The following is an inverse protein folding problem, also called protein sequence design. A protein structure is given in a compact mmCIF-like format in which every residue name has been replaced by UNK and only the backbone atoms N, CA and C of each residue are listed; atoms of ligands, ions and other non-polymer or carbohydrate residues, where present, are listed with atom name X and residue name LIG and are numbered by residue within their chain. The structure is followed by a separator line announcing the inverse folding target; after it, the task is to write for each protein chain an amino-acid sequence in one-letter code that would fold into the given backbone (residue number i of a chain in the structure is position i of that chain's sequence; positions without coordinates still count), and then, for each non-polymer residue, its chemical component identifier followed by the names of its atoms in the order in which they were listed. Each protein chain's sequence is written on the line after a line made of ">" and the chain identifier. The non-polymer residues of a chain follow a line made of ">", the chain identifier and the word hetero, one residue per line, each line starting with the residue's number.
data_IF_102016208796
#
_entry.id   IF_102016208796
#
_cell.length_a   1.000
_cell.length_b   1.000
_cell.length_c   1.000
_cell.angle_alpha   90.00
_cell.angle_beta   90.00
_cell.angle_gamma   90.00
#
_symmetry.space_group_name_H-M   'P 1'
#
loop_
_entity.id
_entity.type
_entity.pdbx_description
1 polymer ?
#
# COMPACT_ATOMS: atom_id res chain seq x y z
N UNK A 1 25.24 6.48 -47.99
CA UNK A 1 24.34 6.10 -47.39
C UNK A 1 24.38 5.58 -46.21
N UNK A 2 23.95 6.21 -45.23
CA UNK A 2 24.47 5.70 -43.40
C UNK A 2 23.20 5.28 -42.88
N UNK A 3 23.56 3.88 -42.77
CA UNK A 3 22.51 3.15 -41.71
C UNK A 3 23.18 3.82 -40.12
N UNK A 4 21.84 4.38 -39.70
CA UNK A 4 22.23 4.61 -38.64
C UNK A 4 20.97 3.53 -37.57
N UNK A 5 21.75 2.55 -37.18
CA UNK A 5 20.81 1.43 -36.09
C UNK A 5 20.73 2.24 -34.91
N UNK A 6 19.73 2.72 -34.71
CA UNK A 6 19.10 3.31 -33.66
C UNK A 6 19.04 1.67 -32.72
N UNK A 7 19.85 1.87 -31.42
CA UNK A 7 19.62 1.09 -30.34
C UNK A 7 18.40 1.80 -29.43
N UNK A 8 17.49 0.13 -29.56
CA UNK A 8 16.48 1.03 -28.61
C UNK A 8 16.64 0.91 -27.19
N UNK A 9 16.56 2.08 -26.24
CA UNK A 9 16.80 2.54 -24.85
C UNK A 9 15.29 1.98 -24.31
N UNK A 10 14.84 1.41 -23.59
CA UNK A 10 13.75 1.27 -22.59
C UNK A 10 13.48 0.17 -21.82
N UNK A 11 13.70 -0.19 -21.02
CA UNK A 11 13.31 -1.66 -20.20
C UNK A 11 12.09 -2.19 -21.60
N UNK A 12 11.98 -3.64 -21.03
CA UNK A 12 11.18 -4.33 -21.68
C UNK A 12 9.49 -4.45 -21.86
N UNK A 13 9.49 -3.60 -22.99
CA UNK A 13 8.28 -3.43 -23.54
C UNK A 13 7.19 -4.90 -23.94
N UNK A 14 6.79 -4.86 -23.45
CA UNK A 14 5.95 -6.44 -23.62
C UNK A 14 5.91 -7.13 -25.15
N UNK A 15 6.48 -7.99 -25.49
CA UNK A 15 6.10 -8.11 -27.12
C UNK A 15 4.78 -8.00 -27.90
N UNK A 16 4.07 -8.30 -26.72
CA UNK A 16 2.61 -8.40 -26.94
C UNK A 16 2.09 -6.97 -27.72
N UNK A 17 2.81 -5.97 -26.58
CA UNK A 17 1.70 -4.55 -26.87
C UNK A 17 2.24 -4.19 -28.17
N UNK A 18 3.25 -3.88 -29.31
CA UNK A 18 4.10 -4.23 -29.94
C UNK A 18 3.54 -4.26 -30.94
N UNK A 19 2.87 -6.07 -30.72
CA UNK A 19 2.18 -6.56 -31.68
C UNK A 19 1.01 -6.18 -32.16
N UNK A 20 0.00 -6.22 -30.84
CA UNK A 20 -0.96 -5.18 -31.24
C UNK A 20 -1.15 -3.94 -31.74
N UNK A 21 -0.40 -3.00 -31.80
CA UNK A 21 0.03 -1.76 -32.63
C UNK A 21 -0.12 -2.14 -33.88
N UNK A 22 1.01 -3.10 -34.23
CA UNK A 22 1.27 -3.55 -35.56
C UNK A 22 -0.06 -3.88 -36.77
N UNK A 23 -1.13 -4.46 -35.98
CA UNK A 23 -2.42 -4.57 -36.41
C UNK A 23 -3.20 -4.00 -37.09
N UNK A 24 -3.24 -2.51 -36.49
CA UNK A 24 -3.51 -1.09 -36.60
C UNK A 24 -2.86 -0.51 -37.92
N UNK A 25 -1.32 -0.86 -37.83
CA UNK A 25 -0.28 -0.04 -38.98
C UNK A 25 -0.89 -0.35 -40.27
N UNK A 26 -0.58 0.83 -41.07
CA UNK A 26 -0.59 0.21 -42.68
C UNK A 26 0.75 0.02 -42.74
N UNK A 27 0.86 -1.48 -44.00
CA UNK A 27 2.13 -2.32 -44.68
C UNK A 27 3.19 -1.21 -44.74
N UNK A 28 2.94 0.07 -45.25
CA UNK A 28 3.86 0.96 -45.78
C UNK A 28 4.51 1.60 -44.12
N UNK A 29 3.90 1.88 -42.83
CA UNK A 29 3.42 2.75 -42.09
C UNK A 29 5.08 1.77 -40.74
N UNK A 30 5.45 2.77 -40.80
CA UNK A 30 7.18 2.41 -39.59
C UNK A 30 6.69 2.65 -37.91
N UNK A 31 7.09 1.72 -37.15
CA UNK A 31 6.40 2.04 -35.86
C UNK A 31 8.09 1.99 -35.53
N UNK A 32 8.39 3.99 -34.97
CA UNK A 32 9.56 4.58 -34.67
C UNK A 32 9.66 4.37 -33.39
N UNK A 33 8.71 3.91 -32.23
CA UNK A 33 9.38 4.06 -30.63
C UNK A 33 7.36 3.62 -30.43
N UNK A 34 7.42 2.90 -29.01
CA UNK A 34 6.66 2.41 -28.45
C UNK A 34 6.65 2.82 -27.27
N UNK A 35 5.66 3.28 -26.08
CA UNK A 35 5.47 3.65 -24.94
C UNK A 35 4.29 3.32 -24.17
N UNK A 36 4.25 3.07 -23.07
CA UNK A 36 2.94 2.80 -22.19
C UNK A 36 2.65 4.31 -21.31
N UNK A 37 1.27 4.41 -21.31
CA UNK A 37 0.73 5.80 -20.54
C UNK A 37 -0.78 5.48 -20.47
N UNK A 38 -1.22 6.65 -19.65
CA UNK A 38 -2.71 6.69 -19.25
C UNK A 38 -2.98 7.87 -20.50
N UNK A 39 -4.62 7.68 -21.05
CA UNK A 39 -5.20 8.72 -21.90
C UNK A 39 -6.03 8.94 -20.82
N UNK A 40 -5.95 10.34 -20.11
CA UNK A 40 -6.74 11.39 -19.18
C UNK A 40 -8.06 11.68 -20.73
N UNK A 41 -9.25 11.23 -20.47
CA UNK A 41 -9.95 11.91 -20.98
C UNK A 41 -11.16 12.24 -19.56
N UNK A 42 -12.21 13.07 -19.97
CA UNK A 42 -13.04 14.25 -18.81
C UNK A 42 -13.62 13.24 -17.50
N UNK A 43 -13.62 11.86 -17.89
CA UNK A 43 -14.51 11.19 -17.24
C UNK A 43 -13.62 10.04 -16.37
N UNK A 44 -12.45 9.39 -16.81
CA UNK A 44 -11.45 8.24 -16.69
C UNK A 44 -10.27 8.79 -17.14
N UNK A 45 -9.14 8.01 -16.70
CA UNK A 45 -7.66 7.18 -16.99
C UNK A 45 -7.43 5.84 -17.50
N UNK A 46 -7.46 5.55 -18.42
CA UNK A 46 -7.50 4.65 -19.53
C UNK A 46 -6.01 4.10 -19.83
N UNK A 47 -5.84 2.86 -19.02
CA UNK A 47 -4.09 2.51 -19.90
C UNK A 47 -3.71 2.55 -21.21
N UNK A 48 -2.98 2.82 -21.95
CA UNK A 48 -2.90 3.02 -23.34
C UNK A 48 -1.86 2.43 -23.42
N UNK A 49 -1.46 1.75 -24.78
CA UNK A 49 0.01 1.92 -25.81
C UNK A 49 0.21 2.54 -26.98
N UNK A 50 1.51 3.71 -26.55
CA UNK A 50 1.19 4.75 -27.55
C UNK A 50 2.22 4.01 -28.68
N UNK A 51 2.13 4.46 -29.80
CA UNK A 51 3.18 3.62 -30.92
C UNK A 51 3.30 5.57 -31.62
N UNK A 52 4.61 5.94 -32.10
CA UNK A 52 4.80 6.69 -32.71
C UNK A 52 5.37 6.57 -34.12
N UNK A 53 4.75 6.47 -35.18
CA UNK A 53 5.06 5.90 -36.39
C UNK A 53 5.60 6.82 -36.99
N UNK A 54 5.89 6.94 -38.90
CA UNK A 54 6.29 8.06 -39.79
C UNK A 54 5.47 9.02 -39.83
N UNK A 55 3.78 8.67 -39.76
CA UNK A 55 3.02 9.58 -39.79
C UNK A 55 2.01 9.96 -39.10
N UNK A 56 1.41 8.87 -38.10
CA UNK A 56 0.55 9.66 -36.91
C UNK A 56 1.22 8.91 -35.68
N UNK A 57 0.54 9.65 -34.52
CA UNK A 57 0.75 9.23 -33.20
C UNK A 57 -0.93 7.87 -33.11
N UNK A 58 -0.23 7.08 -32.56
CA UNK A 58 -1.27 5.19 -33.33
C UNK A 58 -1.31 5.92 -31.07
N UNK A 59 -2.57 5.34 -30.64
CA UNK A 59 -2.80 4.73 -29.20
C UNK A 59 -3.69 3.39 -29.08
N UNK A 60 -3.67 2.56 -28.27
CA UNK A 60 -4.90 1.53 -28.10
C UNK A 60 -4.63 1.16 -26.83
N UNK A 61 -6.03 1.44 -25.96
CA UNK A 61 -6.44 1.15 -24.52
C UNK A 61 -7.00 -0.49 -25.11
N UNK A 62 -6.88 -0.78 -23.50
CA UNK A 62 -7.91 -2.61 -23.34
C UNK A 62 -8.61 -2.21 -23.25
N UNK A 63 -9.71 -1.26 -23.26
CA UNK A 63 -10.86 -1.13 -23.39
C UNK A 63 -11.40 -0.65 -24.65
N UNK A 64 -10.84 -1.08 -25.34
CA UNK A 64 -10.69 -0.79 -26.96
C UNK A 64 -10.85 0.30 -27.65
N UNK A 65 -10.21 1.46 -26.73
CA UNK A 65 -10.02 3.03 -26.82
C UNK A 65 -9.34 2.64 -28.01
N UNK A 66 -9.33 3.34 -29.33
CA UNK A 66 -8.10 3.57 -29.78
C UNK A 66 -8.06 5.41 -30.31
N UNK A 67 -6.81 5.37 -30.22
CA UNK A 67 -6.56 6.97 -30.17
C UNK A 67 -5.47 6.93 -32.12
N UNK A 68 -5.93 7.66 -32.59
CA UNK A 68 -5.31 8.11 -34.25
C UNK A 68 -5.20 9.24 -34.98
N UNK A 69 -3.55 9.99 -34.33
CA UNK A 69 -3.81 11.37 -34.58
C UNK A 69 -2.64 11.43 -35.66
N UNK A 70 -3.29 12.02 -37.03
CA UNK A 70 -1.98 12.38 -37.62
C UNK A 70 -0.98 13.69 -37.40
N UNK A 71 0.26 13.22 -37.68
CA UNK A 71 1.21 14.49 -37.22
C UNK A 71 0.70 15.96 -38.41
N UNK A 72 -0.18 16.27 -39.20
CA UNK A 72 -0.51 17.02 -40.06
C UNK A 72 -1.56 17.83 -38.92
N UNK A 73 -1.93 17.03 -38.05
CA UNK A 73 -3.30 17.70 -37.50
C UNK A 73 -2.51 17.99 -35.55
N UNK A 74 -1.33 18.31 -35.79
CA UNK A 74 -1.02 18.34 -34.23
C UNK A 74 -0.82 19.72 -34.30
N UNK A 75 -1.57 20.63 -33.34
CA UNK A 75 -0.82 22.06 -33.35
C UNK A 75 -0.05 22.19 -32.55
N UNK A 76 0.06 21.88 -31.08
CA UNK A 76 0.89 21.36 -30.12
C UNK A 76 1.31 20.48 -29.16
N UNK A 77 2.38 20.66 -28.73
CA UNK A 77 2.59 19.42 -27.77
C UNK A 77 3.43 20.22 -26.44
N UNK A 78 2.59 20.28 -25.86
CA UNK A 78 3.20 20.69 -23.82
C UNK A 78 3.53 19.34 -23.19
N UNK A 79 4.52 19.75 -22.41
CA UNK A 79 4.98 18.71 -21.83
C UNK A 79 4.98 19.52 -19.96
N UNK A 80 4.29 18.76 -19.57
CA UNK A 80 4.40 18.89 -17.62
C UNK A 80 4.71 18.58 -17.06
N UNK A 81 6.25 18.01 -16.14
CA UNK A 81 6.26 17.09 -15.16
C UNK A 81 5.66 17.12 -14.09
N UNK A 82 4.66 16.54 -13.30
CA UNK A 82 4.00 16.57 -12.61
C UNK A 82 4.17 15.41 -10.93
N UNK A 83 4.64 15.75 -9.89
CA UNK A 83 4.24 15.05 -8.70
C UNK A 83 3.44 14.76 -8.48
N UNK A 84 3.00 13.19 -8.56
CA UNK A 84 1.73 13.23 -7.30
C UNK A 84 1.82 12.46 -5.91
N UNK A 85 2.14 12.54 -5.38
CA UNK A 85 1.79 12.40 -3.99
C UNK A 85 0.56 11.09 -4.26
N UNK A 86 1.17 9.72 -4.45
CA UNK A 86 0.53 8.95 -3.50
C UNK A 86 0.55 8.33 -2.37
N UNK A 87 -0.71 8.38 -1.54
CA UNK A 87 -0.57 7.53 -0.33
C UNK A 87 -0.77 6.29 -0.36
N UNK A 88 0.77 5.25 -0.48
CA UNK A 88 0.27 3.89 -0.42
C UNK A 88 0.95 3.24 1.16
N UNK A 89 -0.23 2.59 1.63
CA UNK A 89 0.22 2.25 3.15
C UNK A 89 -1.09 2.81 4.10
N UNK A 90 -1.56 1.57 5.24
CA UNK A 90 -2.22 1.87 5.89
C UNK A 90 -1.16 2.09 7.16
N UNK A 91 -0.96 3.33 7.63
CA UNK A 91 -0.53 3.71 9.48
C UNK A 91 -0.93 3.06 10.27
N UNK A 92 -0.41 1.99 10.34
CA UNK A 92 -0.24 0.79 11.83
C UNK A 92 -0.58 1.60 13.03
N UNK A 93 0.55 2.76 12.89
CA UNK A 93 0.54 3.76 13.83
C UNK A 93 -0.55 4.43 14.04
N UNK A 94 -1.54 4.99 13.05
CA UNK A 94 -3.21 5.40 13.08
C UNK A 94 -3.90 4.86 13.97
N UNK A 95 -3.78 2.57 13.79
CA UNK A 95 -4.20 2.22 14.32
C UNK A 95 -4.07 2.28 16.03
N UNK A 96 -2.65 2.27 15.89
CA UNK A 96 -2.09 1.96 17.43
C UNK A 96 -2.65 3.10 18.48
N UNK A 97 -2.34 4.63 17.42
CA UNK A 97 -2.69 5.56 18.61
C UNK A 97 -4.13 5.96 18.48
N UNK A 98 -5.00 5.36 18.04
CA UNK A 98 -6.35 5.60 17.67
C UNK A 98 -7.18 4.30 18.77
N UNK A 99 -5.95 3.26 19.18
CA UNK A 99 -7.04 2.71 19.81
C UNK A 99 -5.91 2.86 21.63
N UNK A 100 -5.04 3.52 21.68
CA UNK A 100 -4.62 4.11 22.42
C UNK A 100 -5.22 5.28 23.17
N UNK A 101 -5.95 6.27 22.32
CA UNK A 101 -6.65 7.22 22.84
C UNK A 101 -8.07 6.90 23.20
N UNK A 102 -8.47 5.72 22.27
CA UNK A 102 -9.87 5.23 23.19
C UNK A 102 -10.03 4.23 24.39
N UNK A 103 -8.44 4.17 24.66
CA UNK A 103 -8.27 3.36 26.05
C UNK A 103 -7.93 4.37 26.97
N UNK A 104 -7.16 5.41 26.82
CA UNK A 104 -7.29 6.90 27.43
C UNK A 104 -8.80 7.61 28.06
N UNK A 105 -9.49 7.41 27.08
CA UNK A 105 -10.72 8.40 26.97
C UNK A 105 -11.79 7.28 27.98
N UNK A 106 -11.76 6.28 27.31
CA UNK A 106 -12.81 5.22 28.25
C UNK A 106 -12.13 5.02 29.86
N UNK A 107 -10.70 5.20 30.12
CA UNK A 107 -9.94 5.49 31.29
C UNK A 107 -10.75 6.54 32.18
N UNK A 108 -10.96 7.63 31.67
CA UNK A 108 -11.05 9.17 31.84
C UNK A 108 -13.00 8.58 32.31
N UNK A 109 -13.44 8.30 31.50
CA UNK A 109 -15.30 8.11 31.81
C UNK A 109 -15.11 7.05 32.84
N UNK A 110 -14.51 6.27 33.01
CA UNK A 110 -15.15 5.34 34.83
C UNK A 110 -14.48 6.29 35.17
N UNK A 111 -12.72 7.14 35.77
CA UNK A 111 -12.88 7.85 36.64
C UNK A 111 -13.55 9.02 36.97
N UNK A 112 -14.10 9.38 35.85
CA UNK A 112 -15.60 10.67 35.83
C UNK A 112 -16.80 10.06 37.05
N UNK A 113 -17.06 8.79 36.15
CA UNK A 113 -18.37 8.34 36.38
C UNK A 113 -18.22 7.95 38.07
N UNK A 114 -16.95 7.64 38.45
CA UNK A 114 -16.72 6.65 39.87
C UNK A 114 -16.94 8.27 40.58
N UNK A 115 -16.70 9.26 40.47
CA UNK A 115 -16.48 10.76 40.94
C UNK A 115 -18.20 10.85 41.35
N UNK A 116 -18.98 10.96 40.32
CA UNK A 116 -19.81 11.20 40.18
C UNK A 116 -20.88 10.09 40.68
N UNK A 117 -20.63 9.42 41.36
CA UNK A 117 -21.18 8.50 42.17
C UNK A 117 -20.87 8.04 43.62
N UNK A 118 -20.08 9.01 44.07
CA UNK A 118 -19.89 9.46 45.14
C UNK A 118 -19.30 7.93 46.16
N UNK A 119 -19.39 7.99 47.38
CA UNK A 119 -19.32 6.74 47.61
C UNK A 119 -19.15 4.77 47.13
N UNK A 120 -20.04 5.21 46.31
CA UNK A 120 -20.65 4.12 45.47
C UNK A 120 -19.77 3.91 44.12
N UNK A 121 -19.12 4.70 43.67
CA UNK A 121 -17.86 4.99 42.88
C UNK A 121 -16.38 4.38 43.43
N UNK A 122 -16.33 4.06 44.24
CA UNK A 122 -15.02 3.65 44.76
C UNK A 122 -14.72 1.89 44.42
N UNK A 123 -15.68 1.36 44.43
CA UNK A 123 -16.26 -0.35 44.12
C UNK A 123 -16.47 -0.06 42.86
N UNK A 124 -16.97 0.31 41.79
CA UNK A 124 -16.91 0.66 40.54
C UNK A 124 -15.38 0.98 40.02
N UNK A 125 -14.75 2.04 40.48
CA UNK A 125 -13.22 2.30 39.97
C UNK A 125 -12.31 0.73 40.37
N UNK A 126 -12.48 0.51 41.44
CA UNK A 126 -11.50 -0.75 41.68
C UNK A 126 -11.71 -1.74 41.07
N UNK A 127 -13.06 -2.35 40.73
CA UNK A 127 -13.03 -3.32 39.98
C UNK A 127 -13.02 -3.52 38.33
N UNK A 128 -12.94 -1.68 38.06
CA UNK A 128 -12.67 -1.26 36.51
C UNK A 128 -11.28 -1.40 36.23
N UNK A 129 -10.35 -1.50 37.20
CA UNK A 129 -9.00 -1.03 37.58
C UNK A 129 -8.73 -2.70 37.83
N UNK A 130 -8.78 -3.49 38.17
CA UNK A 130 -8.69 -5.05 38.60
C UNK A 130 -9.22 -5.84 37.10
N UNK A 131 -10.16 -5.57 36.35
CA UNK A 131 -10.61 -6.09 34.92
C UNK A 131 -9.28 -5.60 33.98
N UNK A 132 -9.09 -4.23 33.91
CA UNK A 132 -8.01 -4.00 32.88
C UNK A 132 -6.85 -4.33 33.54
N UNK A 133 -6.33 -4.31 34.60
CA UNK A 133 -4.93 -4.88 35.10
C UNK A 133 -4.91 -6.37 35.05
N UNK A 134 -6.20 -7.18 35.22
CA UNK A 134 -6.00 -8.37 35.25
C UNK A 134 -5.86 -9.08 33.24
N UNK A 135 -7.17 -8.56 32.80
CA UNK A 135 -6.68 -8.88 31.31
C UNK A 135 -5.43 -8.01 30.85
N UNK A 136 -4.59 -7.27 31.02
CA UNK A 136 -3.62 -7.00 30.66
C UNK A 136 -2.53 -7.87 31.08
N UNK A 137 -2.47 -8.48 32.48
CA UNK A 137 -1.67 -9.25 32.64
C UNK A 137 -1.50 -10.67 32.13
N UNK A 138 -2.62 -11.05 31.70
CA UNK A 138 -3.19 -12.15 31.38
C UNK A 138 -2.86 -12.46 29.75
N UNK A 139 -2.82 -11.38 29.02
CA UNK A 139 -2.13 -10.76 27.84
C UNK A 139 -1.22 -10.76 27.65
N UNK A 140 -0.15 -10.04 28.42
CA UNK A 140 1.67 -10.40 28.55
C UNK A 140 1.88 -11.70 29.08
N UNK A 141 1.36 -12.30 29.93
CA UNK A 141 1.74 -13.46 30.02
C UNK A 141 1.22 -14.82 29.01
N UNK A 142 0.46 -14.45 27.86
CA UNK A 142 0.30 -14.89 26.82
C UNK A 142 0.89 -14.99 25.99
N UNK A 143 1.58 -13.73 25.74
CA UNK A 143 2.51 -13.32 25.11
C UNK A 143 3.72 -13.43 24.98
N UNK A 144 4.11 -13.80 26.86
CA UNK A 144 5.03 -14.24 27.14
C UNK A 144 5.89 -15.53 26.78
N UNK A 145 4.66 -16.41 26.94
CA UNK A 145 4.30 -17.88 26.99
C UNK A 145 3.43 -18.16 25.69
N UNK A 146 3.26 -17.96 24.52
CA UNK A 146 2.95 -18.01 23.06
C UNK A 146 4.13 -18.50 22.55
N UNK A 147 5.30 -18.23 22.43
CA UNK A 147 6.76 -18.60 21.49
C UNK A 147 6.60 -20.25 22.21
N UNK A 148 5.53 -20.40 23.02
CA UNK A 148 5.77 -22.15 22.98
C UNK A 148 5.19 -23.18 22.34
N UNK A 149 5.24 -23.85 21.35
CA UNK A 149 5.34 -25.83 21.38
C UNK A 149 3.93 -25.90 20.59
N UNK A 150 3.16 -24.99 20.80
CA UNK A 150 1.36 -25.40 19.92
C UNK A 150 1.69 -26.12 19.05
N UNK A 151 2.33 -25.56 17.76
CA UNK A 151 3.20 -25.79 16.74
C UNK A 151 4.36 -26.82 16.68
N UNK A 152 5.11 -26.95 17.37
CA UNK A 152 5.83 -27.93 17.43
C UNK A 152 5.55 -29.31 17.88
N UNK A 153 4.75 -29.12 18.62
CA UNK A 153 3.65 -30.59 19.17
C UNK A 153 3.42 -30.77 17.56
N UNK A 154 2.98 -30.04 16.44
CA UNK A 154 3.03 -30.88 15.60
C UNK A 154 3.71 -31.28 14.41
N UNK A 155 4.72 -30.33 14.29
CA UNK A 155 6.01 -31.19 13.66
C UNK A 155 7.10 -32.15 14.29
N UNK A 156 6.67 -32.29 15.34
CA UNK A 156 7.28 -33.27 16.12
C UNK A 156 6.81 -34.90 15.27
N UNK A 157 5.82 -34.93 14.48
CA UNK A 157 5.63 -36.24 13.41
C UNK A 157 6.61 -36.45 12.28
N UNK A 158 7.43 -35.76 12.03
CA UNK A 158 7.75 -36.01 10.53
C UNK A 158 9.56 -36.19 10.98
N UNK A 159 9.53 -36.95 12.08
CA UNK A 159 11.07 -36.92 12.46
C UNK A 159 11.51 -39.00 12.07
N UNK A 160 11.35 -38.76 11.11
CA UNK A 160 11.68 -40.70 10.61
C UNK A 160 13.15 -40.07 9.50
N UNK A 161 13.67 -39.17 9.87
CA UNK A 161 14.75 -38.62 9.11
C UNK A 161 16.28 -39.17 9.67
N UNK A 162 17.11 -40.62 9.11
CA UNK A 162 18.54 -41.52 9.66
C UNK A 162 19.28 -39.92 9.83
N UNK A 163 19.79 -40.87 11.16
CA UNK A 163 21.01 -39.91 11.53
C UNK A 163 22.39 -39.56 10.88
N UNK A 164 22.29 -38.34 10.20
CA UNK A 164 23.27 -38.11 9.09
C UNK A 164 24.81 -36.99 10.38
N UNK A 165 25.37 -37.79 10.75
CA UNK A 165 26.06 -37.13 12.07
C UNK A 165 26.60 -35.73 12.37
N UNK A 166 26.47 -36.08 13.91
CA UNK A 166 26.36 -34.78 14.43
C UNK A 166 27.47 -34.11 14.78
N UNK A 167 27.37 -32.47 14.94
CA UNK A 167 28.54 -31.95 14.90
C UNK A 167 28.44 -31.36 16.60
N UNK A 168 29.53 -31.73 17.54
CA UNK A 168 28.90 -31.61 18.97
C UNK A 168 29.99 -30.61 18.65
N UNK A 169 28.47 -29.56 19.08
CA UNK A 169 29.03 -27.97 19.97
C UNK A 169 27.87 -28.72 21.36
N UNK A 170 28.40 -28.70 22.41
CA UNK A 170 28.08 -28.78 24.14
C UNK A 170 27.52 -27.82 24.10
N UNK A 171 26.08 -27.41 23.98
CA UNK A 171 25.60 -26.57 24.47
C UNK A 171 25.28 -26.17 25.90
N UNK A 172 26.29 -25.25 26.89
CA UNK A 172 25.96 -25.27 28.17
C UNK A 172 24.81 -25.46 29.04
N UNK A 173 24.66 -26.85 29.29
CA UNK A 173 23.17 -26.88 30.50
C UNK A 173 22.87 -26.57 31.06
N UNK A 174 23.42 -25.11 31.75
CA UNK A 174 23.36 -24.42 32.90
C UNK A 174 21.82 -23.73 32.74
N UNK A 175 21.02 -23.20 32.20
CA UNK A 175 20.43 -22.09 31.49
C UNK A 175 18.81 -22.68 31.55
N UNK A 176 18.87 -24.28 30.99
CA UNK A 176 17.13 -24.44 30.47
C UNK A 176 16.27 -24.54 31.69
N UNK A 177 16.64 -25.04 33.20
CA UNK A 177 15.80 -25.02 34.54
C UNK A 177 15.51 -24.06 34.86
N UNK A 178 15.95 -22.42 34.64
CA UNK A 178 15.70 -21.46 35.26
C UNK A 178 14.53 -21.09 34.54
N UNK A 179 14.27 -21.39 33.04
CA UNK A 179 13.33 -20.62 32.32
C UNK A 179 11.50 -21.38 32.08
N UNK A 180 11.89 -22.77 32.98
CA UNK A 180 10.88 -23.81 33.00
C UNK A 180 10.26 -23.26 34.30
N UNK A 181 10.81 -22.76 35.86
CA UNK A 181 10.77 -22.33 36.62
C UNK A 181 9.68 -20.99 36.55
N UNK A 182 10.42 -20.02 35.95
CA UNK A 182 9.73 -18.69 35.01
C UNK A 182 8.23 -19.28 34.41
N UNK A 183 8.41 -19.71 33.37
CA UNK A 183 7.15 -20.17 32.89
C UNK A 183 6.11 -20.58 33.25
N UNK A 184 6.19 -21.40 34.60
CA UNK A 184 4.92 -22.10 35.26
C UNK A 184 4.41 -21.07 36.03
N UNK A 185 5.57 -20.24 36.91
CA UNK A 185 5.50 -18.66 37.60
C UNK A 185 4.14 -17.60 36.62
N UNK A 186 4.65 -17.58 35.29
CA UNK A 186 4.01 -16.50 34.79
C UNK A 186 2.28 -17.28 34.14
N UNK A 187 2.29 -18.58 33.97
CA UNK A 187 1.37 -19.50 33.85
C UNK A 187 0.12 -19.32 34.74
N UNK A 188 0.82 -19.06 36.12
CA UNK A 188 0.27 -19.34 37.13
C UNK A 188 0.11 -17.57 37.46
N UNK A 189 0.17 -16.81 36.96
CA UNK A 189 0.24 -15.40 37.18
C UNK A 189 -1.01 -15.06 36.01
N UNK A 190 -0.95 -15.59 35.15
CA UNK A 190 -2.01 -15.05 34.27
C UNK A 190 -3.54 -15.72 34.47
N UNK A 191 -3.32 -16.95 34.82
CA UNK A 191 -4.48 -17.76 35.06
C UNK A 191 -4.94 -17.27 35.86
N UNK A 192 -4.48 -16.82 37.13
CA UNK A 192 -5.14 -16.14 38.32
C UNK A 192 -5.51 -15.14 38.28
N UNK A 193 -5.28 -14.03 37.34
CA UNK A 193 -5.40 -12.57 36.80
C UNK A 193 -6.75 -12.58 35.82
N UNK A 194 -6.51 -13.61 35.07
CA UNK A 194 -7.72 -13.87 34.01
C UNK A 194 -9.03 -14.47 35.20
N UNK A 195 -8.53 -15.06 35.93
CA UNK A 195 -10.02 -15.37 36.79
C UNK A 195 -10.73 -14.46 37.52
N UNK A 196 -9.47 -13.58 38.31
CA UNK A 196 -10.20 -12.51 39.07
C UNK A 196 -10.52 -11.45 38.48
N UNK A 197 -10.16 -11.27 36.62
CA UNK A 197 -10.98 -10.11 35.73
C UNK A 197 -12.10 -10.11 35.33
N UNK A 198 -12.33 -11.68 35.56
CA UNK A 198 -13.43 -12.40 35.01
C UNK A 198 -14.73 -12.31 36.20
N UNK A 199 -14.34 -12.53 37.67
CA UNK A 199 -15.18 -12.34 38.61
C UNK A 199 -15.72 -11.16 38.93
N UNK A 200 -14.42 -10.40 38.69
CA UNK A 200 -14.56 -9.04 38.53
C UNK A 200 -15.66 -8.09 37.69
N UNK A 201 -15.39 -8.46 36.54
CA UNK A 201 -16.30 -8.51 35.54
C UNK A 201 -18.04 -8.48 35.67
N UNK A 202 -17.84 -9.89 35.75
CA UNK A 202 -19.11 -10.51 36.06
C UNK A 202 -20.20 -9.61 37.66
N UNK A 203 -19.52 -9.18 38.66
CA UNK A 203 -19.85 -8.43 39.59
C UNK A 203 -20.25 -7.26 38.91
N UNK A 204 -19.31 -6.14 38.11
CA UNK A 204 -19.53 -4.94 37.76
C UNK A 204 -20.68 -5.11 37.00
N UNK A 205 -21.22 -6.00 36.26
CA UNK A 205 -22.30 -6.06 35.38
C UNK A 205 -23.44 -6.47 36.09
N UNK A 206 -23.41 -7.17 37.15
CA UNK A 206 -24.37 -7.83 37.81
C UNK A 206 -25.02 -6.45 38.97
N UNK A 207 -23.79 -5.40 38.75
CA UNK A 207 -24.58 -3.65 39.27
C UNK A 207 -25.39 -2.86 38.66
N UNK A 208 -25.62 -3.39 37.37
CA UNK A 208 -26.95 -2.30 36.71
C UNK A 208 -26.53 -1.34 35.96
N UNK A 209 -24.60 -1.03 36.29
CA UNK A 209 -24.20 0.21 35.85
C UNK A 209 -23.78 -0.43 34.03
N UNK A 210 -24.85 0.02 33.83
CA UNK A 210 -24.56 -0.49 31.89
C UNK A 210 -23.19 0.30 31.20
N UNK A 211 -23.66 1.71 31.91
CA UNK A 211 -22.05 2.72 31.82
C UNK A 211 -20.83 2.46 31.93
N UNK A 212 -20.47 1.54 32.92
CA UNK A 212 -19.48 1.15 33.80
C UNK A 212 -18.88 0.53 32.71
N UNK A 213 -19.97 -1.06 32.19
CA UNK A 213 -19.58 -2.02 31.95
C UNK A 213 -19.24 -1.66 30.30
N UNK A 214 -19.83 -0.43 29.49
CA UNK A 214 -19.72 -0.19 28.46
C UNK A 214 -18.21 0.40 27.98
N UNK A 215 -17.91 1.10 29.42
CA UNK A 215 -16.72 1.92 29.52
C UNK A 215 -15.57 0.91 29.67
N UNK A 216 -15.61 -0.43 30.13
CA UNK A 216 -14.17 -1.36 30.57
C UNK A 216 -14.18 -2.02 29.23
N UNK A 217 -15.16 -2.25 27.99
CA UNK A 217 -15.20 -2.93 26.88
C UNK A 217 -14.67 -2.34 25.85
N UNK A 218 -14.92 -0.91 25.89
CA UNK A 218 -14.48 0.11 25.06
C UNK A 218 -12.59 0.19 25.75
N UNK A 219 -12.49 0.26 26.88
CA UNK A 219 -11.24 0.45 27.13
C UNK A 219 -10.31 -0.68 26.50
N UNK A 220 -11.09 -2.19 26.92
CA UNK A 220 -10.18 -2.92 26.17
C UNK A 220 -10.10 -3.25 24.70
N UNK A 221 -11.22 -3.16 24.27
CA UNK A 221 -11.07 -2.65 22.68
C UNK A 221 -10.28 -2.11 21.80
N UNK A 222 -9.87 -0.67 22.78
CA UNK A 222 -8.97 0.46 22.45
C UNK A 222 -7.50 -0.34 23.13
N UNK A 223 -7.49 -1.02 24.16
CA UNK A 223 -6.10 -1.48 24.27
C UNK A 223 -5.78 -3.04 22.95
N UNK A 224 -6.90 -3.27 23.07
CA UNK A 224 -6.42 -4.55 21.52
C UNK A 224 -5.93 -3.97 20.34
N UNK A 225 -7.10 -2.97 20.13
CA UNK A 225 -6.51 -2.05 18.85
C UNK A 225 -4.78 -1.73 18.75
N UNK A 226 -4.61 -1.31 20.05
CA UNK A 226 -3.53 -0.93 19.90
C UNK A 226 -2.14 -1.33 19.89
N UNK A 227 -2.36 -2.62 20.71
CA UNK A 227 -1.45 -3.78 20.76
C UNK A 227 -1.94 -4.52 19.11
N UNK A 228 -2.47 -4.50 18.49
CA UNK A 228 -2.56 -4.71 17.13
C UNK A 228 -2.01 -4.47 16.12
N UNK A 229 -1.83 -2.85 16.05
CA UNK A 229 -1.30 -1.93 14.97
C UNK A 229 0.41 -1.98 15.88
N UNK A 230 0.63 -2.23 16.97
CA UNK A 230 1.92 -2.73 17.69
C UNK A 230 2.40 -3.53 16.82
N UNK A 231 1.82 -4.68 16.55
CA UNK A 231 2.16 -6.25 16.04
C UNK A 231 2.18 -5.72 14.78
N UNK A 232 1.22 -4.98 13.51
CA UNK A 232 1.33 -4.96 12.52
C UNK A 232 2.77 -3.53 12.21
N UNK A 233 3.22 -3.09 13.29
CA UNK A 233 4.22 -2.33 12.88
C UNK A 233 5.57 -2.89 12.68
N UNK A 234 5.62 -4.44 12.59
CA UNK A 234 6.77 -4.93 12.39
C UNK A 234 6.61 -5.59 10.94
N UNK A 235 5.29 -5.50 10.43
CA UNK A 235 5.51 -6.67 9.50
C UNK A 235 5.15 -5.64 8.22
N UNK A 236 4.41 -4.12 8.61
CA UNK A 236 4.93 -2.89 7.10
C UNK A 236 5.91 -1.88 7.48
N UNK A 237 6.59 -1.69 6.15
CA UNK A 237 7.58 -0.79 6.57
C UNK A 237 6.73 0.45 6.37
N UNK A 238 6.13 1.00 7.43
CA UNK A 238 5.96 2.55 7.64
C UNK A 238 4.99 2.91 6.67
N UNK A 239 4.38 4.70 6.88
CA UNK A 239 3.91 5.24 4.99
C UNK A 239 5.26 5.41 4.34
N UNK A 240 5.10 4.67 3.12
CA UNK A 240 6.12 5.52 1.92
C UNK A 240 5.45 6.32 1.23
N UNK A 241 5.96 7.49 1.62
CA UNK A 241 5.18 9.21 0.50
C UNK A 241 6.33 8.94 -0.54
N UNK A 242 5.90 7.67 -1.63
CA UNK A 242 5.96 7.74 -2.30
C UNK A 242 5.80 8.94 -3.38
N UNK A 243 6.76 9.75 -3.87
CA UNK A 243 6.23 11.12 -4.90
C UNK A 243 6.75 10.19 -6.01
N UNK A 244 5.23 9.67 -7.10
CA UNK A 244 5.85 9.06 -8.07
C UNK A 244 5.50 10.60 -9.04
N UNK A 245 6.60 10.45 -9.48
CA UNK A 245 6.42 11.48 -10.65
C UNK A 245 6.02 11.36 -11.97
N UNK A 246 5.36 11.75 -12.47
CA UNK A 246 4.30 11.40 -13.93
C UNK A 246 4.89 12.42 -15.22
N UNK A 247 5.04 12.72 -16.45
CA UNK A 247 4.90 13.17 -17.24
C UNK A 247 3.49 13.40 -18.03
N UNK A 248 2.87 14.82 -17.69
CA UNK A 248 1.66 14.99 -18.33
C UNK A 248 1.47 15.64 -19.80
N UNK A 249 1.47 14.65 -21.03
CA UNK A 249 1.80 15.02 -22.56
C UNK A 249 0.59 15.78 -22.88
N UNK A 250 0.15 17.17 -23.19
CA UNK A 250 -0.97 17.22 -23.73
C UNK A 250 -0.66 17.91 -25.16
N UNK A 251 -1.47 17.52 -26.11
CA UNK A 251 -1.85 17.21 -27.38
C UNK A 251 -2.85 18.08 -27.98
N UNK A 252 -2.68 19.20 -28.23
CA UNK A 252 -3.65 19.83 -29.30
C UNK A 252 -3.68 19.74 -30.21
N UNK A 253 -4.97 19.02 -31.21
CA UNK A 253 -5.32 18.97 -32.52
C UNK A 253 -5.78 20.37 -33.17
N UNK A 254 -5.68 20.14 -34.82
CA UNK A 254 -6.08 21.17 -35.73
C UNK A 254 -7.70 21.71 -35.43
N UNK A 255 -8.52 20.69 -34.59
CA UNK A 255 -9.66 20.75 -34.40
C UNK A 255 -10.14 21.35 -33.20
N UNK A 256 -9.11 21.74 -32.45
CA UNK A 256 -9.20 22.31 -30.74
C UNK A 256 -9.45 21.74 -29.69
N UNK A 257 -9.50 19.94 -30.01
CA UNK A 257 -9.36 18.88 -29.26
C UNK A 257 -8.13 18.82 -28.65
N UNK A 258 -7.97 18.67 -27.28
CA UNK A 258 -6.50 18.35 -26.36
C UNK A 258 -7.26 16.86 -25.76
N UNK A 259 -6.19 15.95 -26.31
CA UNK A 259 -5.48 14.83 -25.25
C UNK A 259 -4.84 14.93 -24.41
N UNK A 260 -4.70 14.73 -22.97
CA UNK A 260 -3.87 14.54 -22.41
C UNK A 260 -3.01 13.21 -21.68
N UNK A 261 -1.77 12.96 -22.10
CA UNK A 261 -1.40 11.47 -21.99
C UNK A 261 -0.25 11.64 -20.82
N UNK A 262 -0.40 10.63 -19.96
CA UNK A 262 0.48 10.72 -18.18
C UNK A 262 1.14 9.59 -19.00
N UNK A 263 3.10 9.54 -18.87
CA UNK A 263 4.04 8.94 -19.31
C UNK A 263 5.16 8.44 -18.32
N UNK A 264 5.61 7.59 -18.38
CA UNK A 264 6.85 7.52 -17.39
C UNK A 264 7.75 8.48 -17.76
N UNK A 265 8.52 9.83 -16.78
CA UNK A 265 9.13 10.74 -16.51
C UNK A 265 10.68 10.74 -17.61
N UNK A 266 10.55 9.63 -17.57
CA UNK A 266 11.87 8.80 -18.83
C UNK A 266 11.54 8.62 -20.23
N UNK A 267 10.54 8.65 -20.23
CA UNK A 267 9.77 8.12 -21.56
C UNK A 267 9.79 10.30 -22.10
N UNK A 268 10.76 9.70 -23.67
CA UNK A 268 11.49 10.84 -24.61
C UNK A 268 10.09 11.14 -25.60
N UNK A 269 8.87 10.74 -25.36
CA UNK A 269 7.80 10.75 -26.25
C UNK A 269 8.21 12.26 -27.21
N UNK A 270 7.85 13.09 -26.39
CA UNK A 270 7.71 14.61 -26.54
C UNK A 270 9.02 15.35 -27.77
N UNK A 271 9.95 14.26 -27.28
CA UNK A 271 11.22 14.94 -27.92
C UNK A 271 10.95 14.06 -29.24
N UNK A 272 10.32 13.07 -29.46
CA UNK A 272 10.29 12.12 -31.09
C UNK A 272 9.11 13.10 -31.72
N UNK A 273 8.14 13.64 -31.15
CA UNK A 273 7.11 14.02 -31.64
C UNK A 273 7.48 15.11 -31.94
N UNK A 274 7.94 16.08 -31.25
CA UNK A 274 8.92 17.57 -31.77
C UNK A 274 9.57 16.85 -32.61
N UNK A 275 10.73 16.14 -32.95
CA UNK A 275 11.13 15.88 -33.90
C UNK A 275 10.68 15.69 -35.54
N UNK A 276 9.46 15.34 -35.55
CA UNK A 276 8.56 14.63 -36.31
C UNK A 276 8.13 15.73 -36.93
N UNK A 277 7.58 16.66 -35.77
CA UNK A 277 6.74 17.85 -36.22
C UNK A 277 7.31 19.00 -37.15
N UNK A 278 9.01 19.14 -36.50
CA UNK A 278 9.77 20.01 -36.96
C UNK A 278 9.98 19.99 -38.09
N UNK A 279 11.14 18.81 -38.64
CA UNK A 279 11.12 18.07 -39.76
C UNK A 279 10.23 18.40 -40.80
N UNK A 280 9.06 18.18 -40.49
CA UNK A 280 7.95 18.47 -41.45
C UNK A 280 7.50 20.06 -41.72
N UNK A 281 7.71 20.65 -40.90
CA UNK A 281 7.81 21.82 -41.11
C UNK A 281 8.23 22.59 -42.19
N UNK A 282 9.34 22.17 -42.24
CA UNK A 282 10.85 22.59 -43.06
C UNK A 282 10.58 22.17 -44.65
N UNK A 283 9.27 21.42 -44.77
CA UNK A 283 9.49 20.20 -46.21
C UNK A 283 8.17 21.04 -46.55
N UNK A 284 7.40 22.00 -46.10
CA UNK A 284 5.78 22.71 -46.59
C UNK A 284 6.18 23.96 -46.90
N UNK A 285 7.16 24.91 -46.95
CA UNK A 285 7.55 25.78 -47.49
C UNK A 285 8.10 26.11 -48.72
N UNK A 286 8.59 24.76 -49.56
CA UNK A 286 9.12 25.19 -50.77
C UNK A 286 8.12 24.98 -51.47
N UNK A 287 7.26 26.11 -51.84
CA UNK A 287 6.80 25.97 -53.44
C UNK A 287 5.58 25.91 -53.68
N UNK A 288 4.64 26.64 -52.93
CA UNK A 288 3.22 26.99 -53.86
C UNK A 288 3.52 28.32 -54.37
N UNK A 289 4.07 28.95 -55.59
CA UNK A 289 4.49 30.00 -56.45
C UNK A 289 2.73 30.15 -56.67
N UNK A 290 2.39 30.87 -55.94
CA UNK A 290 1.49 31.80 -56.51
C UNK A 290 1.72 32.30 -58.22
N UNK A 291 1.31 31.84 -59.44
CA UNK A 291 1.68 32.47 -60.93
C UNK A 291 0.29 33.55 -60.71
N UNK A 292 0.29 34.88 -60.16
CA UNK A 292 -0.92 36.31 -60.28
C UNK A 292 -1.38 35.90 -62.10
N UNK A 293 -2.39 35.94 -61.41
CA UNK A 293 -3.03 36.32 -62.97
C UNK A 293 -3.63 37.79 -62.53
#
# INVERSE_FOLDING_TARGET
>A
MALFTLVPYGGACDMTTAQTLRKHLVPSESLNAVYEGELETETSRTPVTLGVTDRRLVGCGEDGTFVDVKHDYLTTIQSTRRATSSFRGVDDRVVMAGGGVMAVLSLCGIVLSAVLAGMGGLSTLGLSVAVIAGTCAAVLAFHHGSRFDLFDAFDGMDQDRPPGRATTATPDGGSERDLESERQKLLLAGGVSAVLATLSFGWLAQSGNVAAVLLVVSALAGLAMAQYGRILENEYDGIDFETQYRKQIEVTTVDGRTFSIWTDPSADLERELGCLTSQRQQFSLESVQYEPR
#
